data_IF_130052172501
#
_entry.id   IF_130052172501
#
_cell.length_a   1.000
_cell.length_b   1.000
_cell.length_c   1.000
_cell.angle_alpha   90.00
_cell.angle_beta   90.00
_cell.angle_gamma   90.00
#
_symmetry.space_group_name_H-M   'P 1'
#
loop_
_entity.id
_entity.type
_entity.pdbx_description
1 polymer ?
#
# COMPACT_ATOMS: atom_id res chain seq x y z
N UNK A 1 16.69 9.44 -30.08
CA UNK A 1 15.95 9.16 -31.45
C UNK A 1 17.10 8.96 -32.75
N UNK A 2 18.14 9.97 -32.68
CA UNK A 2 18.89 9.69 -33.93
C UNK A 2 19.77 8.51 -34.16
N UNK A 3 20.33 7.48 -33.23
CA UNK A 3 20.83 7.05 -33.23
C UNK A 3 20.27 5.57 -33.53
N UNK A 4 19.09 5.76 -33.18
CA UNK A 4 18.06 4.52 -34.52
C UNK A 4 18.27 3.91 -35.21
N UNK A 5 17.82 5.54 -35.65
CA UNK A 5 17.96 5.87 -37.67
C UNK A 5 19.19 5.97 -38.46
N UNK A 6 20.33 6.21 -37.28
CA UNK A 6 21.75 5.69 -37.81
C UNK A 6 21.85 4.51 -37.62
N UNK A 7 21.71 3.93 -37.00
CA UNK A 7 21.93 2.36 -36.82
C UNK A 7 21.29 1.37 -37.42
N UNK A 8 19.80 1.78 -37.96
CA UNK A 8 19.01 0.74 -39.43
C UNK A 8 20.08 1.29 -40.54
N UNK A 9 20.33 2.85 -40.74
CA UNK A 9 20.94 3.01 -42.11
C UNK A 9 22.40 1.86 -42.55
N UNK A 10 23.08 1.85 -41.33
CA UNK A 10 24.19 0.99 -41.36
C UNK A 10 24.51 -0.45 -41.51
N UNK A 11 23.25 -1.08 -40.75
CA UNK A 11 22.77 -2.51 -40.48
C UNK A 11 21.58 -2.82 -41.81
N UNK A 12 21.12 -2.20 -42.21
CA UNK A 12 19.84 -2.28 -43.25
C UNK A 12 20.84 -2.37 -44.93
N UNK A 13 21.56 -1.71 -45.01
CA UNK A 13 22.19 -1.53 -45.75
C UNK A 13 23.15 -2.83 -46.43
N UNK A 14 23.47 -3.99 -45.58
CA UNK A 14 24.10 -4.92 -45.61
C UNK A 14 23.27 -6.25 -46.75
N UNK A 15 23.65 -6.52 -47.59
CA UNK A 15 22.67 -7.30 -48.43
C UNK A 15 22.36 -8.77 -47.50
N UNK A 16 23.24 -9.07 -46.71
CA UNK A 16 23.81 -10.15 -45.67
C UNK A 16 22.60 -9.92 -44.77
N UNK A 17 22.59 -8.64 -44.13
CA UNK A 17 21.65 -8.79 -43.34
C UNK A 17 20.15 -8.74 -43.41
N UNK A 18 19.87 -8.51 -44.81
CA UNK A 18 18.68 -8.10 -45.48
C UNK A 18 18.17 -9.52 -45.54
N UNK A 19 18.64 -10.07 -45.88
CA UNK A 19 18.60 -11.95 -46.40
C UNK A 19 17.88 -12.24 -45.19
N UNK A 20 19.10 -12.61 -43.91
CA UNK A 20 18.81 -13.15 -42.60
C UNK A 20 17.54 -12.57 -41.60
N UNK A 21 17.43 -11.36 -42.15
CA UNK A 21 16.47 -10.49 -41.19
C UNK A 21 14.76 -10.84 -41.65
N UNK A 22 15.30 -10.51 -43.16
CA UNK A 22 13.64 -11.30 -44.07
C UNK A 22 13.39 -12.80 -43.49
N UNK A 23 14.24 -13.38 -43.87
CA UNK A 23 14.12 -15.16 -43.65
C UNK A 23 13.09 -14.95 -41.83
N UNK A 24 13.95 -14.67 -41.12
CA UNK A 24 13.58 -15.04 -39.78
C UNK A 24 12.48 -14.22 -39.69
N UNK A 25 11.87 -12.88 -40.09
CA UNK A 25 10.94 -12.05 -39.80
C UNK A 25 10.02 -12.93 -40.55
N UNK A 26 10.08 -13.34 -41.67
CA UNK A 26 8.79 -14.13 -42.61
C UNK A 26 8.52 -15.91 -42.12
N UNK A 27 9.23 -16.10 -40.89
CA UNK A 27 8.87 -17.56 -40.35
C UNK A 27 7.75 -17.06 -39.54
N UNK A 28 6.71 -17.70 -39.36
CA UNK A 28 5.48 -16.90 -38.24
C UNK A 28 5.79 -17.86 -37.35
N UNK A 29 6.17 -19.59 -37.53
CA UNK A 29 6.24 -20.41 -36.36
C UNK A 29 7.35 -19.70 -35.68
N UNK A 30 8.37 -19.73 -36.09
CA UNK A 30 9.79 -18.73 -35.09
C UNK A 30 9.11 -17.69 -34.42
N UNK A 31 8.99 -16.61 -35.13
CA UNK A 31 8.17 -15.93 -34.43
C UNK A 31 7.27 -16.07 -33.13
N UNK A 32 6.61 -16.99 -33.32
CA UNK A 32 5.44 -17.29 -32.56
C UNK A 32 6.54 -18.09 -31.17
N UNK A 33 7.21 -18.80 -31.47
CA UNK A 33 8.28 -19.05 -30.77
C UNK A 33 9.18 -18.20 -29.65
N UNK A 34 9.57 -17.94 -30.39
CA UNK A 34 10.27 -16.00 -29.88
C UNK A 34 9.55 -15.42 -29.12
N UNK A 35 8.52 -15.02 -29.54
CA UNK A 35 7.23 -14.45 -28.90
C UNK A 35 6.55 -14.77 -27.28
N UNK A 36 6.41 -16.54 -27.60
CA UNK A 36 6.62 -16.98 -26.33
C UNK A 36 7.27 -17.28 -25.13
N UNK A 37 8.45 -17.61 -26.06
CA UNK A 37 10.08 -17.41 -25.04
C UNK A 37 10.06 -16.49 -23.50
N UNK A 38 9.49 -14.78 -24.79
CA UNK A 38 10.05 -13.98 -24.40
C UNK A 38 9.04 -13.60 -22.97
N UNK A 39 7.69 -13.71 -23.78
CA UNK A 39 6.63 -13.48 -22.27
C UNK A 39 6.62 -14.84 -21.12
N UNK A 40 7.00 -15.83 -21.60
CA UNK A 40 6.91 -16.97 -20.49
C UNK A 40 7.71 -16.74 -19.40
N UNK A 41 9.40 -16.18 -20.09
CA UNK A 41 10.07 -15.73 -18.85
C UNK A 41 10.11 -14.92 -18.29
N UNK A 42 9.04 -13.60 -18.75
CA UNK A 42 8.54 -13.27 -18.29
C UNK A 42 7.54 -13.21 -16.86
N UNK A 43 6.64 -13.75 -17.59
CA UNK A 43 5.32 -14.21 -16.66
C UNK A 43 5.85 -15.31 -15.61
N UNK A 44 6.57 -16.06 -15.77
CA UNK A 44 7.15 -16.99 -14.61
C UNK A 44 8.20 -16.25 -14.15
N UNK A 45 8.79 -15.46 -13.99
CA UNK A 45 9.70 -14.56 -13.52
C UNK A 45 8.85 -14.26 -12.35
N UNK A 46 7.61 -13.48 -12.53
CA UNK A 46 6.74 -12.46 -11.68
C UNK A 46 5.79 -13.78 -11.31
N UNK A 47 5.40 -14.62 -10.83
CA UNK A 47 5.02 -16.27 -10.46
C UNK A 47 6.05 -16.14 -9.45
N UNK A 48 6.68 -16.88 -9.92
CA UNK A 48 7.90 -17.05 -9.11
C UNK A 48 7.89 -16.44 -7.59
N UNK A 49 8.49 -14.73 -8.01
CA UNK A 49 8.89 -13.84 -7.44
C UNK A 49 7.24 -13.60 -6.66
N UNK A 50 6.11 -13.82 -6.39
CA UNK A 50 4.76 -13.44 -6.06
C UNK A 50 4.64 -14.48 -5.42
N UNK A 51 5.37 -15.85 -5.45
CA UNK A 51 5.08 -16.77 -4.43
C UNK A 51 6.03 -17.04 -3.54
N UNK A 52 6.89 -16.63 -3.93
CA UNK A 52 8.41 -16.10 -2.82
C UNK A 52 7.58 -15.24 -1.92
N UNK A 53 7.07 -13.95 -2.24
CA UNK A 53 7.22 -13.16 -1.05
C UNK A 53 5.37 -13.09 -0.39
N UNK A 54 4.94 -14.11 -1.15
CA UNK A 54 3.42 -14.92 -0.40
C UNK A 54 4.10 -15.95 0.95
N UNK A 55 5.31 -16.63 0.17
CA UNK A 55 5.46 -17.87 0.90
C UNK A 55 6.37 -17.46 2.19
N UNK A 56 7.56 -16.28 2.01
CA UNK A 56 8.33 -15.35 3.16
C UNK A 56 7.29 -14.68 3.84
N UNK A 57 5.69 -14.61 3.63
CA UNK A 57 5.07 -13.52 4.40
C UNK A 57 5.73 -11.97 4.44
N UNK A 58 6.02 -11.93 3.23
CA UNK A 58 6.62 -10.43 3.34
C UNK A 58 5.66 -9.35 3.37
N UNK A 59 5.41 -8.70 4.51
CA UNK A 59 5.40 -7.60 5.42
C UNK A 59 4.91 -6.50 4.72
N UNK A 60 3.45 -6.16 4.15
CA UNK A 60 3.34 -4.44 3.25
C UNK A 60 2.95 -4.98 2.01
N UNK A 61 3.57 -6.41 0.96
CA UNK A 61 2.98 -6.86 -0.14
C UNK A 61 1.66 -7.86 -0.09
N UNK A 62 1.46 -8.45 1.08
CA UNK A 62 0.21 -9.10 0.91
C UNK A 62 -0.89 -8.20 2.05
N UNK A 63 -2.14 -7.86 2.05
CA UNK A 63 -2.95 -7.82 2.98
C UNK A 63 -3.83 -8.82 3.75
N UNK A 64 -3.45 -9.28 5.08
CA UNK A 64 -3.82 -10.40 5.77
C UNK A 64 -5.68 -10.07 5.82
N UNK A 65 -5.92 -11.44 5.52
CA UNK A 65 -7.55 -11.60 6.13
C UNK A 65 -8.24 -10.44 6.90
N UNK A 66 -7.32 -10.70 8.05
CA UNK A 66 -8.28 -10.46 9.19
C UNK A 66 -8.33 -8.93 9.50
N UNK A 67 -6.63 -8.14 8.85
CA UNK A 67 -7.00 -6.47 8.79
C UNK A 67 -7.89 -6.26 7.52
N UNK A 68 -7.94 -6.80 6.75
CA UNK A 68 -9.04 -6.45 5.83
C UNK A 68 -10.78 -6.36 6.18
N UNK A 69 -10.64 -7.67 7.34
CA UNK A 69 -12.03 -7.91 8.07
C UNK A 69 -12.30 -6.54 8.82
N UNK A 70 -11.22 -5.68 9.35
CA UNK A 70 -11.26 -4.71 10.56
C UNK A 70 -11.77 -3.49 9.77
N UNK A 71 -10.86 -3.05 8.29
CA UNK A 71 -11.48 -2.20 7.38
C UNK A 71 -13.15 -2.57 6.94
N UNK A 72 -13.19 -3.64 6.75
CA UNK A 72 -15.10 -3.83 6.21
C UNK A 72 -15.66 -3.36 8.07
N UNK A 73 -15.20 -3.81 8.68
CA UNK A 73 -15.65 -3.65 10.23
C UNK A 73 -16.18 -1.80 10.61
N UNK A 74 -15.31 -0.88 10.34
CA UNK A 74 -15.12 -0.03 9.77
C UNK A 74 -16.26 0.70 8.87
N UNK A 75 -16.14 0.04 7.28
CA UNK A 75 -17.54 0.16 6.70
C UNK A 75 -18.36 -0.05 6.83
N UNK A 76 -18.93 -0.97 7.79
CA UNK A 76 -20.18 -1.24 8.12
C UNK A 76 -20.63 -0.60 9.32
N UNK A 77 -19.90 -0.20 10.38
CA UNK A 77 -19.83 0.45 11.82
C UNK A 77 -19.50 1.36 12.22
N UNK A 78 -18.97 2.85 10.83
CA UNK A 78 -19.05 4.32 11.29
C UNK A 78 -19.84 5.06 10.48
N UNK A 79 -20.10 5.79 10.64
CA UNK A 79 -20.69 7.36 9.73
C UNK A 79 -19.72 7.41 9.03
N UNK A 80 -20.21 7.90 7.43
CA UNK A 80 -19.42 8.40 6.64
C UNK A 80 -18.53 9.19 6.19
N UNK A 81 -18.82 9.94 7.00
CA UNK A 81 -17.70 11.45 7.53
C UNK A 81 -16.76 10.99 8.86
N UNK A 82 -16.11 9.81 9.00
CA UNK A 82 -15.64 9.20 10.31
C UNK A 82 -14.41 9.72 10.06
N UNK A 83 -13.09 9.88 10.91
CA UNK A 83 -12.03 10.18 10.80
C UNK A 83 -11.42 9.19 11.44
N UNK A 84 -10.49 8.19 10.12
CA UNK A 84 -9.71 7.17 11.38
C UNK A 84 -8.24 7.64 11.68
N UNK A 85 -7.90 7.72 12.52
CA UNK A 85 -5.92 7.45 13.05
C UNK A 85 -5.54 6.07 12.72
N UNK A 86 -4.33 6.60 12.17
CA UNK A 86 -3.45 4.83 11.93
C UNK A 86 -1.99 5.37 11.73
N UNK A 87 -1.05 4.36 11.21
CA UNK A 87 0.06 4.86 10.99
C UNK A 87 -0.18 5.18 9.74
N UNK A 88 1.10 5.50 8.60
CA UNK A 88 1.06 5.80 7.28
C UNK A 88 0.80 4.67 6.29
N UNK A 89 1.49 3.89 6.46
CA UNK A 89 1.46 2.54 5.86
C UNK A 89 -0.21 1.77 6.00
N UNK A 90 -0.68 2.01 7.35
CA UNK A 90 -2.26 1.01 7.20
C UNK A 90 -3.35 2.36 6.87
N UNK A 91 -3.13 3.84 7.01
CA UNK A 91 -3.70 5.12 6.72
C UNK A 91 -4.04 4.75 5.05
N UNK A 92 -2.91 4.26 4.13
CA UNK A 92 -2.91 3.98 2.70
C UNK A 92 -3.95 2.96 2.23
N UNK A 93 -4.14 2.25 3.13
CA UNK A 93 -4.90 0.91 3.41
C UNK A 93 -6.36 1.16 3.33
N UNK A 94 -6.64 1.77 4.83
CA UNK A 94 -7.94 1.89 5.22
C UNK A 94 -9.03 2.54 4.18
N UNK A 95 -9.07 3.26 2.82
CA UNK A 95 -9.85 3.97 2.33
C UNK A 95 -9.82 2.76 1.36
N UNK A 96 -9.33 1.82 0.85
CA UNK A 96 -9.71 0.95 0.01
C UNK A 96 -10.38 0.35 0.11
N UNK A 97 -10.75 -0.26 1.86
CA UNK A 97 -11.77 -1.47 1.92
C UNK A 97 -13.03 -0.94 2.90
N UNK A 98 -12.54 0.42 3.63
CA UNK A 98 -13.47 1.16 4.62
C UNK A 98 -14.43 2.41 3.64
N UNK A 99 -13.71 2.76 2.47
CA UNK A 99 -14.11 4.17 1.83
C UNK A 99 -14.48 4.75 3.22
N UNK A 100 -13.86 5.29 3.66
CA UNK A 100 -13.88 6.37 5.16
C UNK A 100 -12.57 6.99 5.08
N UNK A 101 -12.82 8.47 5.65
CA UNK A 101 -11.53 9.07 5.67
C UNK A 101 -10.36 8.67 6.71
N UNK A 102 -8.95 9.49 6.43
CA UNK A 102 -8.00 9.09 7.06
C UNK A 102 -7.48 10.27 7.63
N UNK A 103 -6.73 10.40 8.73
CA UNK A 103 -6.11 11.62 9.22
C UNK A 103 -5.35 12.09 8.48
N UNK A 104 -3.91 10.31 8.14
CA UNK A 104 -3.16 10.36 7.48
C UNK A 104 -2.76 9.40 6.49
N UNK A 105 -2.86 9.50 5.21
CA UNK A 105 -2.62 8.58 3.95
C UNK A 105 -1.44 8.62 2.85
N UNK A 106 -1.71 8.95 1.62
CA UNK A 106 -0.76 9.04 0.63
C UNK A 106 -0.18 10.31 0.42
N UNK A 107 1.13 10.57 0.60
CA UNK A 107 1.04 12.04 1.05
C UNK A 107 1.02 12.97 -0.02
N UNK A 108 0.82 12.73 -1.76
CA UNK A 108 0.22 13.70 -2.41
C UNK A 108 -1.43 13.44 -2.13
N UNK A 109 -1.87 12.54 -1.63
CA UNK A 109 -3.50 12.77 -1.51
C UNK A 109 -3.73 13.68 -0.36
N UNK A 110 -2.76 13.89 1.02
CA UNK A 110 -3.33 14.22 2.32
C UNK A 110 -2.30 15.71 2.06
N UNK A 111 -3.41 16.20 2.31
CA UNK A 111 -3.48 17.76 2.80
C UNK A 111 -2.34 18.01 3.90
N UNK A 112 -0.82 19.01 3.77
CA UNK A 112 0.05 19.56 4.79
C UNK A 112 0.73 17.98 5.44
N UNK A 113 1.02 16.64 4.29
CA UNK A 113 1.74 15.82 5.12
C UNK A 113 2.23 15.87 5.65
N UNK A 114 3.68 16.64 5.59
CA UNK A 114 4.72 16.40 6.36
C UNK A 114 4.56 17.04 7.86
N UNK A 115 3.67 18.03 8.54
CA UNK A 115 2.58 18.23 9.83
C UNK A 115 2.42 16.98 10.21
N UNK A 116 0.99 16.27 9.64
CA UNK A 116 0.35 15.46 9.99
C UNK A 116 1.24 14.15 10.57
N UNK A 117 1.97 13.61 9.33
CA UNK A 117 3.19 12.81 9.34
C UNK A 117 3.88 12.80 11.01
N UNK A 118 4.48 14.05 11.10
CA UNK A 118 4.59 13.99 12.44
C UNK A 118 3.98 14.27 13.61
N UNK A 119 2.79 14.81 13.65
CA UNK A 119 1.94 14.83 14.36
C UNK A 119 1.49 13.21 15.20
N UNK A 120 1.04 12.32 14.05
CA UNK A 120 0.48 11.17 13.70
C UNK A 120 1.78 10.52 14.41
N UNK A 121 3.06 10.66 14.37
CA UNK A 121 4.51 9.90 14.92
C UNK A 121 4.46 10.64 16.62
N UNK A 122 3.98 12.20 16.90
CA UNK A 122 3.82 12.34 17.87
C UNK A 122 2.73 11.83 18.89
N UNK A 123 1.59 11.20 18.39
CA UNK A 123 0.91 11.06 18.82
C UNK A 123 1.01 9.30 19.29
N UNK A 124 1.50 8.58 18.62
CA UNK A 124 1.99 7.02 18.86
C UNK A 124 3.03 7.17 20.16
N UNK A 125 3.92 7.97 19.95
CA UNK A 125 5.37 8.11 20.91
C UNK A 125 5.20 8.38 22.20
N UNK A 126 4.34 9.56 22.00
CA UNK A 126 4.61 10.75 23.68
C UNK A 126 3.18 9.99 24.39
N UNK A 127 3.13 9.50 25.58
CA UNK A 127 2.39 9.26 26.56
C UNK A 127 2.35 10.26 27.78
N UNK A 128 1.24 11.15 27.04
CA UNK A 128 0.65 12.36 27.75
C UNK A 128 -0.88 12.22 27.35
N UNK A 129 -1.99 12.19 28.13
CA UNK A 129 -3.36 12.04 28.12
C UNK A 129 -3.70 13.31 27.41
N UNK A 130 -3.33 14.54 28.14
CA UNK A 130 -4.02 15.96 27.67
C UNK A 130 -3.87 16.38 26.38
N UNK A 131 -2.34 16.26 25.73
CA UNK A 131 -1.88 16.58 24.78
C UNK A 131 -2.52 15.58 23.60
N UNK A 132 -2.82 14.12 24.02
CA UNK A 132 -3.72 13.13 23.14
C UNK A 132 -5.31 13.81 23.06
N UNK A 133 -5.68 13.83 23.80
CA UNK A 133 -7.19 14.43 24.06
C UNK A 133 -7.52 15.76 23.21
N UNK A 134 -6.14 16.86 23.22
CA UNK A 134 -6.95 17.86 22.31
C UNK A 134 -6.52 17.56 21.01
N UNK A 135 -5.35 16.82 20.72
CA UNK A 135 -5.13 16.20 19.19
C UNK A 135 -6.24 15.58 18.91
N UNK A 136 -7.07 14.59 19.19
CA UNK A 136 -7.94 14.00 18.59
C UNK A 136 -9.03 14.69 18.57
N UNK A 137 -9.09 15.83 19.46
CA UNK A 137 -10.56 16.59 19.11
C UNK A 137 -9.86 17.73 18.34
N UNK A 138 -8.93 18.83 18.31
CA UNK A 138 -8.53 19.41 17.16
C UNK A 138 -8.40 18.74 15.88
N UNK A 139 -8.28 18.14 15.66
CA UNK A 139 -8.35 17.17 14.47
C UNK A 139 -9.70 15.84 13.88
N UNK A 140 -10.99 16.04 15.02
CA UNK A 140 -11.95 15.44 14.74
C UNK A 140 -11.73 14.13 14.52
N UNK A 141 -10.69 13.25 15.47
CA UNK A 141 -10.57 11.80 14.66
C UNK A 141 -11.73 11.13 16.01
N UNK A 142 -12.36 10.34 15.33
CA UNK A 142 -13.53 9.46 15.65
C UNK A 142 -13.29 7.98 16.42
N UNK A 143 -12.11 7.62 14.97
CA UNK A 143 -11.29 6.34 15.52
C UNK A 143 -10.32 6.15 15.48
N UNK A 144 -9.44 5.64 16.28
CA UNK A 144 -8.21 4.64 16.06
C UNK A 144 -8.21 3.26 15.69
N UNK A 145 -7.26 3.24 15.08
CA UNK A 145 -6.94 2.14 14.26
C UNK A 145 -5.54 1.47 14.62
N UNK A 146 -5.62 0.51 15.34
CA UNK A 146 -4.39 -0.24 15.95
C UNK A 146 -4.08 -1.64 15.33
N UNK A 147 -3.69 -1.83 14.04
CA UNK A 147 -2.61 -3.17 13.32
C UNK A 147 -1.39 -3.21 14.06
N UNK A 148 -0.72 -3.78 13.26
CA UNK A 148 1.24 -4.15 13.37
C UNK A 148 1.61 -3.09 13.29
N UNK A 149 1.70 -2.10 12.55
CA UNK A 149 2.35 -0.78 12.11
C UNK A 149 2.33 -0.16 13.30
N UNK A 150 0.85 0.26 13.57
CA UNK A 150 1.16 1.09 14.97
C UNK A 150 1.45 0.47 16.25
N UNK A 151 1.10 -1.17 16.31
CA UNK A 151 1.83 -1.79 17.65
C UNK A 151 3.51 -1.54 17.77
N UNK A 152 4.28 -1.37 16.20
CA UNK A 152 6.05 -1.10 16.36
C UNK A 152 6.08 0.55 16.86
N UNK A 153 5.42 1.19 16.70
CA UNK A 153 4.98 2.86 17.07
C UNK A 153 4.60 3.35 18.41
N UNK A 154 3.67 2.80 19.15
CA UNK A 154 3.03 3.32 20.62
C UNK A 154 3.45 3.02 21.39
N UNK A 155 4.01 3.66 22.22
CA UNK A 155 4.33 3.78 23.54
C UNK A 155 3.75 4.32 25.16
N UNK A 156 2.19 4.01 24.64
CA UNK A 156 1.52 4.09 25.56
C UNK A 156 0.67 2.71 25.20
N UNK A 157 -0.70 2.38 26.48
CA UNK A 157 -1.76 1.41 26.51
C UNK A 157 -3.04 1.66 25.94
N UNK A 158 -3.66 1.76 25.27
CA UNK A 158 -4.69 2.37 24.43
C UNK A 158 -6.30 2.02 25.69
N UNK A 159 -5.87 0.43 26.05
CA UNK A 159 -7.35 -0.04 26.77
C UNK A 159 -6.69 0.37 28.23
N UNK A 160 -5.97 1.57 28.70
CA UNK A 160 -5.86 2.04 29.88
C UNK A 160 -6.76 3.62 29.70
N UNK A 161 -6.75 3.97 28.60
CA UNK A 161 -7.01 5.85 28.55
C UNK A 161 -8.61 5.33 28.18
N UNK A 162 -8.67 6.61 29.14
CA UNK A 162 -10.80 6.35 29.05
C UNK A 162 -11.55 6.90 28.12
N UNK A 163 -10.81 7.98 26.93
CA UNK A 163 -11.14 8.46 25.73
C UNK A 163 -10.98 7.62 24.45
N UNK A 164 -11.07 6.02 24.92
CA UNK A 164 -10.63 5.31 23.93
C UNK A 164 -11.11 4.35 24.60
N UNK A 165 -12.24 4.19 23.77
CA UNK A 165 -13.09 2.72 24.03
C UNK A 165 -13.05 1.46 22.86
N UNK A 166 -12.43 0.67 23.34
CA UNK A 166 -12.36 -1.00 22.16
C UNK A 166 -13.98 -1.41 21.44
N UNK A 167 -13.64 -1.24 20.46
CA UNK A 167 -15.01 -1.09 19.15
C UNK A 167 -15.57 -2.56 18.60
N UNK A 168 -13.47 -3.22 17.97
CA UNK A 168 -13.42 -4.31 17.58
C UNK A 168 -11.94 -4.86 18.00
N UNK A 169 -12.02 -6.06 17.94
CA UNK A 169 -10.65 -6.25 17.92
C UNK A 169 -10.25 -8.06 17.26
N UNK A 170 -9.51 -8.49 16.71
CA UNK A 170 -9.03 -9.44 16.18
C UNK A 170 -7.34 -9.78 15.83
N UNK A 171 -6.99 -10.73 15.69
CA UNK A 171 -5.59 -11.52 15.70
C UNK A 171 -4.69 -10.02 14.82
N UNK A 172 -5.29 -9.31 14.20
CA UNK A 172 -4.41 -8.42 13.10
C UNK A 172 -4.52 -6.88 13.66
N UNK A 173 -6.21 -6.38 14.27
CA UNK A 173 -6.29 -5.37 14.18
C UNK A 173 -7.10 -5.22 15.53
N UNK A 174 -7.12 -3.95 16.23
CA UNK A 174 -8.07 -3.42 17.24
C UNK A 174 -8.63 -2.04 17.10
N UNK A 175 -9.54 -1.85 17.01
CA UNK A 175 -10.44 -0.29 16.67
C UNK A 175 -11.42 0.08 17.73
N UNK A 176 -10.22 1.33 18.39
CA UNK A 176 -11.04 1.99 19.72
C UNK A 176 -12.12 3.39 19.04
N UNK A 177 -13.34 3.33 19.39
CA UNK A 177 -13.80 4.72 19.39
C UNK A 177 -13.34 5.62 20.15
N UNK A 178 -13.09 7.17 19.69
CA UNK A 178 -12.68 7.55 20.93
C UNK A 178 -14.16 8.77 21.49
N UNK A 179 -13.48 8.62 22.56
CA UNK A 179 -14.92 9.12 23.36
C UNK A 179 -14.35 10.32 24.38
N UNK A 180 -15.41 11.56 24.39
CA UNK A 180 -14.98 12.82 24.64
C UNK A 180 -15.39 12.66 26.27
#
# INVERSE_FOLDING_TARGET
>A
TFGVFYLKDLVCQKPIFQKYFKEVFSNKIFLAYLSFILFFFSNFSIIVNDLTLYLENYDGMYLKKEAQEAMFWIRENTEEESIILSSLETGNLIPAFSIRQVYLGHGHQTAQFGRKASETERFFQKNNDDGKIAFLKENKIDYLFLGPKEKELIQFNPEEKNYLKKVFSNNQATIYKVNY
#
